data_IF_691760964897
#
_entry.id   IF_691760964897
#
_cell.length_a   1.000
_cell.length_b   1.000
_cell.length_c   1.000
_cell.angle_alpha   90.00
_cell.angle_beta   90.00
_cell.angle_gamma   90.00
#
_symmetry.space_group_name_H-M   'P 1'
#
loop_
_entity.id
_entity.type
_entity.pdbx_description
1 polymer ?
#
# COMPACT_ATOMS: atom_id res chain seq x y z
N UNK A 1 22.40 4.71 -7.57
CA UNK A 1 22.03 6.19 -7.01
C UNK A 1 20.71 6.27 -7.11
N UNK A 2 20.04 6.86 -5.50
CA UNK A 2 18.57 7.23 -5.69
C UNK A 2 18.04 7.61 -7.00
N UNK A 3 18.87 8.37 -7.57
CA UNK A 3 18.77 8.99 -9.22
C UNK A 3 17.73 7.66 -9.88
N UNK A 4 18.66 6.20 -10.02
CA UNK A 4 18.10 5.73 -10.90
C UNK A 4 17.20 4.61 -10.72
N UNK A 5 16.39 5.17 -9.21
CA UNK A 5 15.42 4.72 -8.82
C UNK A 5 14.14 5.18 -9.27
N UNK A 6 14.24 6.78 -8.64
CA UNK A 6 13.63 8.31 -9.84
C UNK A 6 12.85 7.70 -10.80
N UNK A 7 14.19 7.64 -11.73
CA UNK A 7 14.05 7.63 -13.70
C UNK A 7 13.50 6.73 -13.62
N UNK A 8 13.36 5.38 -13.04
CA UNK A 8 13.22 4.19 -13.49
C UNK A 8 11.47 4.40 -13.16
N UNK A 9 10.93 5.09 -11.57
CA UNK A 9 9.69 5.24 -11.01
C UNK A 9 8.98 6.17 -12.18
N UNK A 10 9.48 7.75 -12.63
CA UNK A 10 9.08 8.64 -13.76
C UNK A 10 8.90 7.73 -14.98
N UNK A 11 9.44 6.85 -15.36
CA UNK A 11 9.38 6.47 -16.64
C UNK A 11 8.28 4.92 -16.29
N UNK A 12 8.13 4.62 -15.53
CA UNK A 12 7.02 3.80 -15.38
C UNK A 12 5.95 4.51 -15.34
N UNK A 13 5.90 5.77 -14.23
CA UNK A 13 4.67 6.60 -14.16
C UNK A 13 4.08 7.19 -15.33
N UNK A 14 5.18 7.41 -16.71
CA UNK A 14 5.07 8.10 -18.07
C UNK A 14 4.32 7.05 -18.62
N UNK A 15 4.46 5.74 -18.68
CA UNK A 15 4.61 4.63 -19.64
C UNK A 15 2.87 4.22 -18.52
N UNK A 16 2.20 4.55 -18.09
CA UNK A 16 1.23 3.92 -17.17
C UNK A 16 0.40 5.02 -17.84
N UNK A 17 0.32 5.72 -17.71
CA UNK A 17 -0.24 7.66 -17.91
C UNK A 17 -0.35 7.23 -19.81
N UNK A 18 0.77 7.05 -20.46
CA UNK A 18 0.59 6.88 -22.10
C UNK A 18 -0.18 5.76 -22.77
N UNK A 19 -0.05 4.28 -21.84
CA UNK A 19 -1.05 3.75 -22.15
C UNK A 19 -2.81 3.47 -22.15
N UNK A 20 -2.79 4.67 -21.63
CA UNK A 20 -4.36 5.25 -21.66
C UNK A 20 -5.58 4.48 -21.67
N UNK A 21 -5.46 4.02 -20.10
CA UNK A 21 -6.70 3.43 -19.65
C UNK A 21 -6.62 3.49 -18.08
N UNK A 22 -6.65 4.42 -17.70
CA UNK A 22 -6.65 5.14 -15.65
C UNK A 22 -7.16 6.37 -15.92
N UNK A 23 -8.02 6.99 -16.05
CA UNK A 23 -8.14 8.32 -15.30
C UNK A 23 -7.89 8.77 -13.63
N UNK A 24 -6.44 9.78 -13.78
CA UNK A 24 -6.11 9.86 -12.37
C UNK A 24 -6.77 11.61 -11.67
N UNK A 25 -8.37 10.32 -11.46
CA UNK A 25 -8.52 11.87 -10.16
C UNK A 25 -7.06 11.96 -9.42
N UNK A 26 -6.95 13.20 -9.48
CA UNK A 26 -6.01 13.91 -8.93
C UNK A 26 -5.63 13.82 -7.18
N UNK A 27 -6.29 12.82 -6.42
CA UNK A 27 -6.58 12.75 -4.95
C UNK A 27 -5.25 11.40 -4.50
N UNK A 28 -5.89 10.08 -4.84
CA UNK A 28 -5.58 9.10 -3.75
C UNK A 28 -4.44 8.12 -4.79
N UNK A 29 -5.15 7.86 -5.84
CA UNK A 29 -4.30 7.19 -6.77
C UNK A 29 -2.85 7.48 -7.34
N UNK A 30 -2.64 8.91 -7.78
CA UNK A 30 -1.24 9.36 -7.74
C UNK A 30 -0.22 9.02 -6.78
N UNK A 31 -0.23 9.43 -4.98
CA UNK A 31 -0.06 8.82 -4.00
C UNK A 31 0.27 7.64 -3.89
N UNK A 32 -0.72 6.47 -4.63
CA UNK A 32 -0.65 5.15 -4.39
C UNK A 32 0.22 4.87 -5.54
N UNK A 33 0.43 5.31 -6.97
CA UNK A 33 1.16 5.16 -7.48
C UNK A 33 2.93 5.17 -7.07
N UNK A 34 2.66 6.73 -6.40
CA UNK A 34 4.22 7.36 -5.91
C UNK A 34 4.62 6.27 -4.78
N UNK A 35 3.57 5.43 -4.29
CA UNK A 35 4.29 5.06 -2.76
C UNK A 35 4.50 3.48 -3.12
N UNK A 36 3.84 3.19 -4.28
CA UNK A 36 3.91 1.46 -4.71
C UNK A 36 5.17 1.59 -5.59
N UNK A 37 5.44 2.09 -6.47
CA UNK A 37 6.31 2.06 -7.89
C UNK A 37 7.22 1.41 -7.94
N UNK A 38 7.95 0.99 -6.11
CA UNK A 38 9.25 0.86 -6.12
C UNK A 38 9.16 -0.12 -5.16
N UNK A 39 8.03 -0.88 -4.64
CA UNK A 39 7.76 -2.25 -4.48
C UNK A 39 8.51 -3.23 -5.29
N UNK A 40 9.45 -4.13 -4.48
CA UNK A 40 10.03 -4.72 -4.75
C UNK A 40 9.17 -6.44 -5.36
N UNK A 41 7.72 -6.01 -5.13
CA UNK A 41 6.90 -7.34 -5.14
C UNK A 41 5.66 -6.98 -6.00
N UNK A 42 5.88 -5.54 -6.74
CA UNK A 42 4.92 -5.07 -7.72
C UNK A 42 5.84 -5.25 -8.93
N UNK A 43 5.60 -6.46 -9.99
CA UNK A 43 6.22 -6.39 -10.82
C UNK A 43 5.62 -5.63 -12.72
N UNK A 44 5.77 -5.22 -13.57
CA UNK A 44 5.10 -4.87 -14.24
C UNK A 44 4.08 -5.58 -15.10
N UNK A 45 4.09 -6.27 -14.92
CA UNK A 45 2.74 -7.43 -15.80
C UNK A 45 1.21 -8.07 -14.86
N UNK A 46 1.80 -7.34 -13.55
CA UNK A 46 1.12 -6.81 -12.58
C UNK A 46 0.52 -5.76 -12.05
N UNK A 47 1.30 -4.63 -12.42
CA UNK A 47 1.57 -3.62 -11.45
C UNK A 47 -0.30 -2.90 -11.59
N UNK A 48 -0.49 -3.25 -12.49
CA UNK A 48 -2.27 -1.94 -12.63
C UNK A 48 -2.33 -3.02 -11.65
N UNK A 49 -3.13 -4.19 -12.09
CA UNK A 49 -4.50 -4.88 -11.19
C UNK A 49 -3.72 -5.01 -9.48
N UNK A 50 -2.46 -4.90 -9.23
CA UNK A 50 -1.91 -4.90 -8.23
C UNK A 50 -2.74 -3.87 -7.00
N UNK A 51 -2.18 -2.50 -8.19
CA UNK A 51 -2.91 -1.43 -7.81
C UNK A 51 -4.08 -0.73 -7.58
N UNK A 52 -4.87 -1.28 -8.40
CA UNK A 52 -6.34 -1.91 -8.23
C UNK A 52 -7.17 -1.79 -6.79
N UNK A 53 -6.04 -3.42 -6.63
CA UNK A 53 -6.98 -4.12 -5.17
C UNK A 53 -5.93 -3.46 -4.34
N UNK A 54 -4.71 -2.57 -4.29
CA UNK A 54 -4.12 -1.70 -2.91
C UNK A 54 -5.43 -0.82 -2.95
N UNK A 55 -6.16 0.20 -3.85
CA UNK A 55 -7.15 1.06 -3.90
C UNK A 55 -8.14 0.82 -3.16
N UNK A 56 -8.86 -0.74 -3.41
CA UNK A 56 -9.71 -0.82 -2.69
C UNK A 56 -9.57 -1.13 -1.68
N UNK A 57 -7.95 -1.27 -1.22
CA UNK A 57 -8.10 -1.72 0.29
C UNK A 57 -8.00 -0.43 1.30
N UNK A 58 -7.56 0.59 0.50
CA UNK A 58 -7.10 1.91 0.80
C UNK A 58 -8.60 2.25 0.89
N UNK A 59 -9.69 2.17 0.65
CA UNK A 59 -10.86 2.74 0.66
C UNK A 59 -11.53 2.41 1.67
N UNK A 60 -11.62 1.04 1.69
CA UNK A 60 -11.99 -0.14 2.55
C UNK A 60 -11.56 0.49 4.27
N UNK A 61 -9.75 0.30 4.14
CA UNK A 61 -8.81 0.92 5.42
C UNK A 61 -9.98 2.64 6.04
N UNK A 62 -9.95 3.09 4.92
CA UNK A 62 -10.36 4.47 5.31
C UNK A 62 -11.24 4.77 5.62
N UNK A 63 -12.39 3.86 5.49
CA UNK A 63 -14.03 3.78 5.88
C UNK A 63 -14.26 3.24 7.27
N UNK A 64 -13.36 2.00 7.57
CA UNK A 64 -13.16 1.05 9.18
C UNK A 64 -12.79 2.06 9.79
N UNK A 65 -12.14 3.27 9.31
CA UNK A 65 -11.33 4.35 10.16
C UNK A 65 -11.69 4.99 10.73
N UNK A 66 -13.41 5.30 10.07
CA UNK A 66 -14.23 6.63 9.69
C UNK A 66 -13.18 7.87 9.40
N UNK A 67 -12.71 8.13 8.54
CA UNK A 67 -11.88 8.81 7.72
C UNK A 67 -10.64 9.74 9.01
N UNK A 68 -10.70 9.16 9.71
CA UNK A 68 -10.12 9.74 11.39
C UNK A 68 -8.64 9.64 10.92
N UNK A 69 -7.91 8.86 9.88
CA UNK A 69 -6.63 8.63 9.74
C UNK A 69 -6.04 9.18 8.19
N UNK A 70 -5.48 10.33 8.55
CA UNK A 70 -4.75 11.13 7.39
C UNK A 70 -4.35 10.06 5.70
N UNK A 71 -4.78 10.67 4.96
CA UNK A 71 -4.11 9.73 3.47
C UNK A 71 -2.95 9.29 3.18
N UNK A 72 -1.58 10.25 3.86
CA UNK A 72 -0.56 9.99 3.77
C UNK A 72 -0.34 8.76 4.93
N UNK A 73 -0.79 8.96 5.79
CA UNK A 73 -0.32 7.95 7.13
C UNK A 73 -1.44 6.32 6.46
N UNK A 74 -1.85 6.30 6.16
CA UNK A 74 -2.82 5.25 5.73
C UNK A 74 -1.99 4.63 4.70
N UNK A 75 -1.19 5.43 3.67
CA UNK A 75 -1.09 4.62 2.52
C UNK A 75 0.87 4.19 2.87
N UNK A 76 1.13 5.22 3.95
CA UNK A 76 2.69 4.83 4.52
C UNK A 76 2.74 3.53 5.03
N UNK A 77 1.61 3.29 6.26
CA UNK A 77 1.40 2.31 6.18
C UNK A 77 1.06 0.97 6.12
N UNK A 78 0.17 0.83 4.74
CA UNK A 78 0.18 0.00 3.82
C UNK A 78 1.33 -0.38 2.94
N UNK A 79 1.93 0.26 2.63
CA UNK A 79 3.47 0.22 1.91
C UNK A 79 4.09 -0.75 3.17
N UNK A 80 4.43 -0.07 4.13
CA UNK A 80 5.39 -0.90 4.71
C UNK A 80 5.01 -2.36 5.10
N UNK A 81 3.46 -2.57 5.27
CA UNK A 81 2.95 -3.69 5.81
C UNK A 81 2.97 -4.66 4.80
N UNK A 82 2.46 -4.24 3.10
CA UNK A 82 2.84 -4.84 1.81
C UNK A 82 4.25 -5.60 1.80
N UNK A 83 5.19 -4.21 2.05
CA UNK A 83 6.36 -4.62 1.73
C UNK A 83 7.30 -5.32 2.85
N UNK A 84 6.72 -5.53 4.08
CA UNK A 84 7.15 -6.27 4.71
C UNK A 84 6.44 -7.45 5.20
N UNK A 85 5.53 -7.96 6.44
CA UNK A 85 4.76 -8.81 6.81
C UNK A 85 3.97 -9.29 5.71
N UNK A 86 3.32 -9.08 4.78
CA UNK A 86 2.52 -9.40 3.51
C UNK A 86 3.17 -10.03 2.38
N UNK A 87 4.83 -9.40 2.57
CA UNK A 87 5.35 -9.78 1.35
C UNK A 87 4.54 -9.76 -0.18
N UNK A 88 4.26 -8.37 -0.41
CA UNK A 88 3.42 -8.56 -1.90
C UNK A 88 1.97 -9.27 -1.99
N UNK A 89 1.29 -9.46 -0.73
CA UNK A 89 0.19 -10.16 -0.88
C UNK A 89 -0.75 -8.91 -0.55
N UNK A 90 -2.03 -8.34 -1.54
CA UNK A 90 -2.84 -7.41 -0.65
C UNK A 90 -4.18 -7.98 -0.24
N UNK A 91 -4.15 -9.77 -0.41
CA UNK A 91 -5.20 -10.91 0.34
C UNK A 91 -5.04 -10.10 2.01
N UNK A 92 -4.06 -10.44 2.27
CA UNK A 92 -3.14 -10.53 3.60
C UNK A 92 -3.22 -9.02 3.65
N UNK A 93 -2.82 -8.05 3.04
CA UNK A 93 -3.38 -6.64 3.79
C UNK A 93 -4.32 -6.20 4.39
N UNK A 94 -5.12 -6.66 2.90
CA UNK A 94 -6.64 -6.58 3.22
C UNK A 94 -7.53 -6.96 4.51
N UNK A 95 -6.40 -8.71 4.82
CA UNK A 95 -7.53 -9.57 6.38
C UNK A 95 -6.30 -8.99 7.08
N UNK A 96 -5.49 -8.14 7.10
CA UNK A 96 -5.11 -7.39 8.65
C UNK A 96 -6.32 -7.02 9.22
N UNK A 97 -6.71 -6.99 10.22
CA UNK A 97 -7.84 -6.16 10.94
C UNK A 97 -7.58 -4.79 11.24
N UNK A 98 -8.25 -3.65 10.96
CA UNK A 98 -8.18 -2.24 11.50
C UNK A 98 -7.49 -2.35 12.92
N UNK A 99 -8.47 -3.09 13.82
CA UNK A 99 -8.08 -3.21 15.35
C UNK A 99 -6.28 -3.53 15.39
N UNK A 100 -5.23 -4.36 14.44
CA UNK A 100 -3.92 -4.21 14.36
C UNK A 100 -3.73 -2.97 13.99
N UNK A 101 -4.45 -2.28 12.94
CA UNK A 101 -4.06 -0.86 12.30
C UNK A 101 -4.01 -0.01 13.07
N UNK A 102 -4.97 0.11 14.39
CA UNK A 102 -5.48 0.74 15.05
C UNK A 102 -4.68 0.93 16.57
N UNK A 103 -3.44 -0.50 16.48
CA UNK A 103 -3.03 -0.56 17.74
C UNK A 103 -1.56 -0.51 17.23
N UNK A 104 -1.52 -0.56 16.09
CA UNK A 104 0.33 0.17 15.51
C UNK A 104 0.33 1.49 14.99
N UNK A 105 -0.69 2.25 15.28
CA UNK A 105 -0.64 3.85 15.20
C UNK A 105 -0.98 4.40 16.43
N UNK A 106 -1.45 4.00 17.64
CA UNK A 106 -2.03 4.80 18.49
C UNK A 106 -1.21 4.90 20.25
N UNK A 107 0.10 3.77 20.12
CA UNK A 107 1.13 3.62 20.88
C UNK A 107 2.33 2.86 20.19
N UNK A 108 3.29 3.18 20.14
CA UNK A 108 4.44 2.73 20.02
C UNK A 108 4.67 1.39 20.90
N UNK A 109 4.20 0.22 20.98
CA UNK A 109 4.48 -0.42 21.60
C UNK A 109 4.69 -1.65 20.45
N UNK A 110 6.37 -2.27 20.69
CA UNK A 110 6.32 -4.02 19.86
C UNK A 110 5.42 -4.47 19.62
N UNK A 111 5.40 -5.12 18.32
CA UNK A 111 5.06 -6.01 17.45
C UNK A 111 4.81 -7.63 18.36
N UNK A 112 3.69 -7.50 18.88
CA UNK A 112 3.37 -9.00 18.91
C UNK A 112 3.56 -10.21 18.31
N UNK A 113 4.36 -10.88 17.83
CA UNK A 113 4.79 -11.55 16.67
C UNK A 113 4.12 -12.39 16.84
N UNK A 114 2.68 -12.16 17.06
CA UNK A 114 1.64 -13.54 16.67
C UNK A 114 0.84 -13.08 15.80
N UNK A 115 0.36 -14.19 15.02
CA UNK A 115 -0.94 -14.10 13.89
C UNK A 115 -2.67 -14.27 14.52
N UNK A 116 -3.16 -14.03 13.64
CA UNK A 116 -4.53 -14.31 14.30
C UNK A 116 -5.11 -15.85 14.98
N UNK A 117 -4.24 -17.06 14.35
CA UNK A 117 -4.55 -18.18 15.18
C UNK A 117 -3.45 -18.50 16.45
N UNK A 118 -2.70 -17.15 17.08
CA UNK A 118 -1.62 -17.43 17.88
C UNK A 118 -0.70 -18.08 17.86
N UNK A 119 -0.22 -18.16 16.74
CA UNK A 119 1.32 -18.46 16.63
C UNK A 119 2.74 -17.80 16.42
N UNK A 120 3.60 -18.20 17.06
CA UNK A 120 4.53 -16.86 17.24
C UNK A 120 5.62 -16.78 15.81
N UNK A 121 5.46 -15.79 15.28
CA UNK A 121 6.12 -15.97 13.94
C UNK A 121 8.10 -15.54 14.60
#
# INVERSE_FOLDING_TARGET
>A
SNEDINELVENRFKSLKDTGRIEFSEGVLKKLVEAFCDSPYIMQQNYKDTLMEIQESFYFFKSEAMDQIPDDELIEFMKRHFDGKCQGSVEYLSGTSLEELCRNTRYGYEVDDTDIYGHEF
#
